data_IF_432410060781
#
_entry.id   IF_432410060781
#
_cell.length_a   1.000
_cell.length_b   1.000
_cell.length_c   1.000
_cell.angle_alpha   90.00
_cell.angle_beta   90.00
_cell.angle_gamma   90.00
#
_symmetry.space_group_name_H-M   'P 1'
#
loop_
_entity.id
_entity.type
_entity.pdbx_description
1 polymer ?
#
# COMPACT_ATOMS: atom_id res chain seq x y z
N UNK A 1 5.02 -10.05 16.96
CA UNK A 1 3.67 -9.08 17.61
C UNK A 1 2.91 -9.85 16.50
N UNK A 2 1.32 -10.17 16.95
CA UNK A 2 1.07 -10.52 15.85
C UNK A 2 -0.40 -9.93 15.65
N UNK A 3 0.23 -8.96 14.41
CA UNK A 3 -0.89 -8.25 13.90
C UNK A 3 -2.00 -8.81 13.13
N UNK A 4 -3.02 -8.23 13.69
CA UNK A 4 -4.73 -8.04 13.30
C UNK A 4 -4.95 -8.66 12.50
N UNK A 5 -4.65 -7.60 11.13
CA UNK A 5 -5.17 -7.84 10.42
C UNK A 5 -4.81 -8.60 9.04
N UNK A 6 -4.39 -9.91 9.63
CA UNK A 6 -3.39 -10.87 8.88
C UNK A 6 -4.28 -11.75 8.57
N UNK A 7 -4.84 -12.20 9.11
CA UNK A 7 -6.23 -13.14 9.30
C UNK A 7 -7.45 -12.45 8.79
N UNK A 8 -7.89 -13.67 7.84
CA UNK A 8 -9.42 -13.67 7.59
C UNK A 8 -10.49 -12.45 8.72
N UNK A 9 -10.38 -13.15 9.53
CA UNK A 9 -11.63 -12.40 10.49
C UNK A 9 -10.88 -11.33 11.16
N UNK A 10 -9.65 -10.78 11.36
CA UNK A 10 -9.57 -9.50 11.73
C UNK A 10 -9.65 -8.38 10.41
N UNK A 11 -9.37 -8.96 9.22
CA UNK A 11 -9.82 -7.87 7.62
C UNK A 11 -11.46 -7.70 7.99
N UNK A 12 -12.01 -8.40 8.44
CA UNK A 12 -13.41 -9.04 8.46
C UNK A 12 -13.88 -7.26 9.81
N UNK A 13 -13.90 -8.19 10.64
CA UNK A 13 -13.91 -7.15 12.10
C UNK A 13 -13.10 -5.33 11.27
N UNK A 14 -12.16 -5.35 10.83
CA UNK A 14 -11.62 -3.72 10.16
C UNK A 14 -12.93 -3.45 9.21
N UNK A 15 -13.21 -4.26 8.33
CA UNK A 15 -13.73 -3.96 7.43
C UNK A 15 -15.69 -3.39 8.21
N UNK A 16 -15.96 -4.31 8.84
CA UNK A 16 -17.03 -3.85 9.35
C UNK A 16 -17.06 -2.48 10.41
N UNK A 17 -16.14 -1.84 11.10
CA UNK A 17 -16.10 -1.25 11.64
C UNK A 17 -16.23 0.28 10.98
N UNK A 18 -16.09 0.17 9.34
CA UNK A 18 -16.25 1.30 8.12
C UNK A 18 -14.86 1.75 7.71
N UNK A 19 -13.59 0.96 8.61
CA UNK A 19 -12.46 1.50 8.40
C UNK A 19 -11.62 2.15 7.01
N UNK A 20 -12.46 0.86 6.00
CA UNK A 20 -12.14 1.21 4.60
C UNK A 20 -12.58 2.81 4.35
N UNK A 21 -13.70 3.63 4.55
CA UNK A 21 -14.16 4.33 4.21
C UNK A 21 -13.22 5.79 4.90
N UNK A 22 -12.61 5.70 5.68
CA UNK A 22 -11.97 6.50 6.88
C UNK A 22 -10.57 6.53 6.06
N UNK A 23 -9.81 5.23 5.63
CA UNK A 23 -8.74 4.97 5.03
C UNK A 23 -8.82 5.86 3.60
N UNK A 24 -10.07 5.30 3.01
CA UNK A 24 -10.04 5.74 1.92
C UNK A 24 -10.08 7.40 1.26
N UNK A 25 -10.67 8.25 2.50
CA UNK A 25 -10.99 9.73 2.82
C UNK A 25 -9.32 10.05 3.30
N UNK A 26 -8.65 9.51 3.99
CA UNK A 26 -6.86 9.99 4.54
C UNK A 26 -6.09 9.67 3.73
N UNK A 27 -6.66 8.83 2.68
CA UNK A 27 -5.26 8.88 1.45
C UNK A 27 -5.66 9.61 0.48
N UNK A 28 -6.68 10.12 0.28
CA UNK A 28 -7.25 11.30 -0.86
C UNK A 28 -6.53 12.56 -0.55
N UNK A 29 -6.46 12.92 0.42
CA UNK A 29 -5.95 14.33 1.16
C UNK A 29 -4.65 14.47 1.78
N UNK A 30 -3.73 13.36 2.12
CA UNK A 30 -2.97 13.40 3.32
C UNK A 30 -1.68 13.15 2.23
N UNK A 31 -0.88 14.91 2.35
CA UNK A 31 0.11 15.11 2.06
C UNK A 31 1.41 14.30 2.09
N UNK A 32 1.70 13.65 3.23
CA UNK A 32 2.86 12.36 3.34
C UNK A 32 3.10 11.06 2.51
N UNK A 33 3.78 11.21 1.70
CA UNK A 33 3.97 10.16 0.78
C UNK A 33 4.26 8.40 1.77
N UNK A 34 4.69 8.45 2.62
CA UNK A 34 5.04 7.51 3.39
C UNK A 34 3.76 7.01 4.13
N UNK A 35 2.66 7.52 4.22
CA UNK A 35 1.44 7.44 5.12
C UNK A 35 0.43 7.70 4.08
N UNK A 36 0.67 7.86 3.12
CA UNK A 36 -0.10 8.03 1.72
C UNK A 36 -0.04 6.34 1.08
N UNK A 37 1.00 6.13 0.92
CA UNK A 37 1.49 4.64 0.97
C UNK A 37 1.23 3.73 2.04
N UNK A 38 1.25 3.66 3.09
CA UNK A 38 0.82 2.99 4.23
C UNK A 38 -0.79 2.52 3.83
N UNK A 39 -1.55 3.89 3.48
CA UNK A 39 -3.24 3.79 3.69
C UNK A 39 -3.45 3.26 1.93
N UNK A 40 -2.91 2.92 1.10
CA UNK A 40 -3.20 2.53 0.38
C UNK A 40 -2.83 1.15 0.27
N UNK A 41 -1.66 0.54 0.99
CA UNK A 41 -1.27 -0.79 1.12
C UNK A 41 -2.33 -1.16 2.10
N UNK A 42 -3.04 -0.69 3.04
CA UNK A 42 -3.86 -1.20 4.14
C UNK A 42 -5.75 -1.49 2.99
N UNK A 43 -5.96 -0.36 2.02
CA UNK A 43 -6.81 -0.37 1.42
C UNK A 43 -7.15 -1.65 0.74
N UNK A 44 -5.91 -1.82 -0.21
CA UNK A 44 -5.98 -2.95 -0.90
C UNK A 44 -6.02 -4.41 -0.31
N UNK A 45 -5.49 -4.27 0.64
CA UNK A 45 -5.73 -5.25 1.97
C UNK A 45 -7.32 -5.48 2.43
N UNK A 46 -7.80 -4.44 2.72
CA UNK A 46 -8.92 -4.77 3.07
C UNK A 46 -10.34 -4.73 1.95
N UNK A 47 -9.81 -3.96 0.93
CA UNK A 47 -10.71 -4.39 -0.44
C UNK A 47 -10.66 -5.91 -1.12
N UNK A 48 -9.67 -6.51 -0.60
CA UNK A 48 -9.09 -7.67 -1.56
C UNK A 48 -10.23 -8.93 -1.38
N UNK A 49 -10.26 -10.07 -2.02
CA UNK A 49 -11.48 -11.12 -1.82
C UNK A 49 -10.51 -11.76 -0.77
N UNK A 50 -11.11 -12.49 -0.20
CA UNK A 50 -10.80 -13.90 0.75
C UNK A 50 -10.43 -14.98 0.40
N UNK A 51 -9.06 -14.73 0.82
CA UNK A 51 -8.05 -16.34 0.31
C UNK A 51 -9.42 -17.93 0.75
N UNK A 52 -9.15 -18.73 -0.02
CA UNK A 52 -9.71 -20.35 0.46
C UNK A 52 -9.61 -20.45 1.44
N UNK A 53 -10.65 -21.04 1.94
CA UNK A 53 -10.20 -21.60 2.99
C UNK A 53 -8.96 -22.78 3.66
N UNK A 54 -8.20 -22.18 4.49
CA UNK A 54 -6.63 -22.83 4.80
C UNK A 54 -6.00 -21.76 4.25
N UNK A 55 -6.04 -20.92 3.63
CA UNK A 55 -4.81 -19.65 3.29
C UNK A 55 -5.34 -18.44 3.70
N UNK A 56 -6.40 -18.42 4.76
CA UNK A 56 -6.74 -17.10 5.54
C UNK A 56 -5.97 -16.37 6.61
N UNK A 57 -4.18 -16.95 6.80
CA UNK A 57 -3.24 -16.38 7.07
C UNK A 57 -2.21 -16.27 6.17
N UNK A 58 -2.30 -14.63 5.28
CA UNK A 58 -1.05 -14.35 4.41
C UNK A 58 0.12 -14.72 5.16
N UNK A 59 0.86 -14.65 6.31
CA UNK A 59 1.92 -15.29 6.39
C UNK A 59 2.23 -16.20 5.98
N UNK A 60 1.39 -17.39 6.22
CA UNK A 60 1.66 -18.73 6.43
C UNK A 60 1.47 -19.44 4.75
N UNK A 61 0.85 -18.92 4.01
CA UNK A 61 0.90 -18.72 2.76
C UNK A 61 2.19 -18.88 1.41
N UNK A 62 2.30 -20.25 1.75
CA UNK A 62 3.25 -20.36 0.16
C UNK A 62 3.55 -19.61 -1.55
N UNK A 63 3.45 -18.88 -1.26
CA UNK A 63 3.66 -18.15 -2.41
C UNK A 63 4.25 -18.57 -3.42
N UNK A 64 4.30 -19.21 -4.87
CA UNK A 64 4.88 -19.85 -5.98
C UNK A 64 5.96 -18.20 -6.53
N UNK A 65 6.88 -19.34 -7.07
CA UNK A 65 8.25 -17.99 -7.43
C UNK A 65 7.95 -17.11 -8.54
N UNK A 66 7.25 -17.53 -9.43
CA UNK A 66 6.56 -16.65 -10.63
C UNK A 66 5.70 -15.78 -9.98
N UNK A 67 5.50 -15.84 -9.24
CA UNK A 67 4.24 -14.75 -8.61
C UNK A 67 5.45 -13.79 -7.22
N UNK A 68 5.96 -14.55 -6.61
CA UNK A 68 6.82 -13.20 -5.68
C UNK A 68 8.29 -12.59 -6.42
N UNK A 69 8.33 -13.03 -7.62
CA UNK A 69 9.01 -12.44 -8.67
C UNK A 69 8.53 -10.95 -9.60
N UNK A 70 7.10 -11.51 -9.74
CA UNK A 70 5.72 -10.51 -9.97
C UNK A 70 5.70 -9.29 -8.92
N UNK A 71 5.99 -9.87 -7.77
CA UNK A 71 5.73 -8.56 -6.60
C UNK A 71 6.40 -8.01 -6.06
N UNK A 72 8.30 -8.43 -6.59
CA UNK A 72 9.01 -7.47 -6.04
C UNK A 72 8.88 -6.96 -7.33
N UNK A 73 8.97 -7.21 -8.37
CA UNK A 73 8.90 -5.77 -9.48
C UNK A 73 8.20 -5.20 -9.57
N UNK A 74 6.08 -5.27 -9.01
CA UNK A 74 5.75 -4.37 -8.86
C UNK A 74 6.10 -3.22 -7.43
N UNK A 75 6.61 -4.11 -6.53
CA UNK A 75 7.28 -3.33 -5.69
C UNK A 75 8.37 -2.08 -6.12
N UNK A 76 9.52 -2.62 -6.64
CA UNK A 76 10.58 -1.80 -7.19
C UNK A 76 10.01 -0.58 -7.88
N UNK A 77 9.25 -1.06 -9.01
CA UNK A 77 8.32 0.15 -9.97
C UNK A 77 7.94 1.22 -8.62
N UNK A 78 6.97 0.43 -7.70
CA UNK A 78 6.21 1.40 -7.38
C UNK A 78 6.88 2.76 -6.32
N UNK A 79 7.99 2.41 -5.88
CA UNK A 79 9.26 2.93 -4.94
C UNK A 79 9.88 4.00 -6.38
N UNK A 80 10.31 3.37 -7.55
CA UNK A 80 10.83 4.54 -8.36
C UNK A 80 9.85 5.73 -8.62
N UNK A 81 8.61 4.91 -8.71
CA UNK A 81 7.45 6.25 -9.02
C UNK A 81 7.75 7.44 -7.90
N UNK A 82 7.57 6.83 -6.51
CA UNK A 82 7.63 8.04 -5.39
C UNK A 82 8.70 8.17 -5.47
N UNK A 83 10.25 7.70 -4.98
CA UNK A 83 11.19 8.88 -5.91
C UNK A 83 11.18 9.84 -6.58
N UNK A 84 10.73 9.58 -7.35
CA UNK A 84 10.52 10.36 -9.09
C UNK A 84 9.59 11.61 -8.80
N UNK A 85 8.62 11.23 -7.95
CA UNK A 85 7.61 12.07 -7.29
C UNK A 85 8.15 13.15 -6.65
N UNK A 86 8.56 12.04 -5.44
CA UNK A 86 9.85 13.57 -4.52
C UNK A 86 10.88 14.01 -4.55
N UNK A 87 11.58 13.24 -5.96
CA UNK A 87 12.40 14.10 -6.28
C UNK A 87 12.51 15.54 -6.85
N UNK A 88 12.72 16.52 -5.93
CA UNK A 88 12.87 17.88 -5.93
C UNK A 88 13.28 18.60 -7.64
N UNK A 89 12.23 18.94 -8.29
CA UNK A 89 12.29 19.58 -9.92
C UNK A 89 13.56 20.18 -9.45
N UNK A 90 14.35 19.99 -10.67
CA UNK A 90 15.58 20.43 -10.78
C UNK A 90 15.40 22.12 -11.25
N UNK A 91 15.17 23.15 -10.06
CA UNK A 91 14.92 24.53 -10.54
C UNK A 91 15.78 25.03 -11.80
N UNK A 92 14.99 25.18 -12.58
CA UNK A 92 15.29 26.04 -14.12
C UNK A 92 15.77 27.89 -13.25
N UNK A 93 17.06 27.38 -13.15
CA UNK A 93 18.13 28.84 -12.82
C UNK A 93 17.80 29.88 -14.38
N UNK A 94 16.46 29.83 -14.78
CA UNK A 94 16.25 31.27 -15.66
C UNK A 94 16.44 32.46 -14.82
N UNK A 95 17.24 32.94 -14.46
CA UNK A 95 17.44 34.64 -14.88
C UNK A 95 16.69 35.12 -13.56
N UNK A 96 17.60 35.80 -12.53
CA UNK A 96 17.29 36.92 -12.22
C UNK A 96 18.36 38.07 -12.70
N UNK A 97 18.78 38.71 -13.75
CA UNK A 97 19.39 39.98 -13.84
C UNK A 97 18.57 40.72 -13.28
N UNK A 98 19.31 41.29 -12.44
CA UNK A 98 19.00 43.29 -11.72
C UNK A 98 19.88 43.35 -10.78
#
# INVERSE_FOLDING_TARGET
RHTHMTTAPGRQHVRDQGAYLILRELHSWEPEPDVRTACEKLIQVLIGDEPERGMENLLEVQVPEDVEQQLQQLDCREQEQLERELAPEPWVERATPT
#
